data_IF_366354151166
#
_entry.id   IF_366354151166
#
_cell.length_a   1.000
_cell.length_b   1.000
_cell.length_c   1.000
_cell.angle_alpha   90.00
_cell.angle_beta   90.00
_cell.angle_gamma   90.00
#
_symmetry.space_group_name_H-M   'P 1'
#
loop_
_entity.id
_entity.type
_entity.pdbx_description
1 polymer ?
#
# COMPACT_ATOMS: atom_id res chain seq x y z
N UNK A 1 -4.94 9.06 -17.12
CA UNK A 1 -5.81 8.53 -16.47
C UNK A 1 -5.78 7.32 -15.38
N UNK A 2 -5.88 7.81 -14.48
CA UNK A 2 -6.29 7.18 -13.11
C UNK A 2 -5.39 4.98 -13.62
N UNK A 3 -4.02 5.42 -12.95
CA UNK A 3 -3.07 4.32 -12.38
C UNK A 3 -2.50 4.69 -10.86
N UNK A 4 -4.13 4.23 -10.19
CA UNK A 4 -4.15 4.14 -8.56
C UNK A 4 -5.09 3.27 -8.16
N UNK A 5 -5.38 1.79 -8.90
CA UNK A 5 -5.57 0.46 -7.74
C UNK A 5 -5.17 -0.32 -8.00
N UNK A 6 -3.78 -0.46 -8.52
CA UNK A 6 -3.23 -1.89 -8.57
C UNK A 6 -1.55 -1.58 -7.89
N UNK A 7 -1.93 -0.73 -6.46
CA UNK A 7 -0.81 -1.36 -5.86
C UNK A 7 -0.41 -1.21 -4.32
N UNK A 8 -1.43 -2.62 -4.10
CA UNK A 8 -1.65 -3.04 -2.59
C UNK A 8 -1.01 -4.06 -2.40
N UNK A 9 -0.52 -5.19 -3.50
CA UNK A 9 0.01 -6.48 -2.52
C UNK A 9 1.49 -6.84 -3.21
N UNK A 10 2.60 -6.08 -4.11
CA UNK A 10 3.14 -6.08 -4.49
C UNK A 10 4.70 -5.33 -3.92
N UNK A 11 4.86 -4.86 -2.48
CA UNK A 11 5.60 -3.69 -2.37
C UNK A 11 6.08 -4.18 -0.28
N UNK A 12 6.46 -5.08 -0.15
CA UNK A 12 7.23 -5.52 0.90
C UNK A 12 7.86 -6.46 0.84
N UNK A 13 8.79 -6.33 -0.25
CA UNK A 13 10.01 -7.30 0.20
C UNK A 13 11.56 -6.27 -0.70
N UNK A 14 11.84 -5.07 0.14
CA UNK A 14 13.09 -4.51 0.20
C UNK A 14 12.96 -3.55 0.77
N UNK A 15 13.88 -3.67 2.52
CA UNK A 15 14.69 -2.84 2.83
C UNK A 15 15.36 -3.34 4.13
N UNK A 16 16.32 -4.12 4.53
CA UNK A 16 16.87 -4.42 5.82
C UNK A 16 18.42 -4.31 5.58
N UNK A 17 19.04 -2.90 6.07
CA UNK A 17 19.83 -3.07 6.71
C UNK A 17 20.21 -1.88 7.63
N UNK A 18 19.67 -2.49 8.69
CA UNK A 18 21.28 -1.58 9.88
C UNK A 18 20.66 -1.79 11.02
N UNK A 19 21.30 -2.57 12.27
CA UNK A 19 21.96 -2.17 13.47
C UNK A 19 21.53 -1.72 14.39
N UNK A 20 21.15 -2.32 15.58
CA UNK A 20 21.31 -1.85 17.05
C UNK A 20 20.59 -2.86 17.63
N UNK A 21 21.42 -3.19 18.89
CA UNK A 21 21.48 -4.50 19.77
C UNK A 21 21.30 -3.07 21.08
N UNK A 22 20.03 -3.87 21.85
CA UNK A 22 19.86 -3.69 22.83
C UNK A 22 18.69 -4.20 23.64
N UNK A 23 19.50 -5.59 24.17
CA UNK A 23 19.09 -6.21 25.53
C UNK A 23 18.25 -5.82 26.53
N UNK A 24 16.25 -5.82 26.58
CA UNK A 24 16.21 -5.57 27.76
C UNK A 24 15.81 -6.86 28.08
N UNK A 25 15.68 -7.55 29.12
CA UNK A 25 14.95 -8.82 29.97
C UNK A 25 13.97 -8.56 29.87
N UNK A 26 12.93 -8.68 29.82
CA UNK A 26 11.49 -8.16 30.31
C UNK A 26 11.10 -9.89 30.46
N UNK A 27 10.48 -10.46 31.76
CA UNK A 27 9.88 -11.97 32.16
C UNK A 27 8.50 -11.00 31.71
N UNK A 28 7.61 -11.46 30.96
CA UNK A 28 6.26 -11.43 30.73
C UNK A 28 6.26 -13.24 29.79
N UNK A 29 6.06 -13.38 30.71
CA UNK A 29 4.97 -15.01 30.79
C UNK A 29 4.21 -15.17 29.36
N UNK A 30 4.22 -15.73 28.69
CA UNK A 30 3.55 -16.02 27.27
C UNK A 30 2.19 -16.79 27.57
N UNK A 31 1.27 -16.18 28.09
CA UNK A 31 0.14 -16.71 28.25
C UNK A 31 0.25 -16.48 26.47
N UNK A 32 -0.21 -17.79 26.10
CA UNK A 32 -0.12 -18.04 24.76
C UNK A 32 -2.15 -17.74 24.58
N UNK A 33 -2.37 -16.19 23.61
CA UNK A 33 -3.50 -16.21 23.56
C UNK A 33 -4.32 -16.64 23.19
N UNK A 34 -4.93 -17.75 23.48
CA UNK A 34 -5.98 -18.52 22.66
C UNK A 34 -7.52 -17.90 22.55
N UNK A 35 -7.37 -16.99 22.23
CA UNK A 35 -8.22 -15.61 21.86
C UNK A 35 -8.68 -15.80 20.74
N UNK A 36 -10.20 -16.26 20.08
CA UNK A 36 -10.61 -16.44 18.96
C UNK A 36 -11.47 -15.24 18.44
N UNK A 37 -10.34 -14.91 17.44
CA UNK A 37 -11.44 -13.64 16.64
C UNK A 37 -12.10 -13.75 15.58
N UNK A 38 -12.07 -14.94 14.93
CA UNK A 38 -13.51 -15.07 14.24
C UNK A 38 -13.23 -16.47 13.85
N UNK A 39 -14.61 -17.49 13.79
CA UNK A 39 -14.84 -18.11 13.19
C UNK A 39 -15.38 -18.24 12.25
N UNK A 40 -15.10 -19.08 11.24
CA UNK A 40 -15.71 -19.28 9.18
C UNK A 40 -15.91 -20.90 9.65
N UNK A 41 -17.50 -21.00 9.60
CA UNK A 41 -17.85 -22.50 9.17
C UNK A 41 -17.22 -23.62 10.57
N UNK A 42 -16.90 -23.05 11.48
CA UNK A 42 -16.65 -23.51 12.72
C UNK A 42 -15.18 -23.80 12.60
N UNK A 43 -14.08 -23.66 11.23
CA UNK A 43 -12.62 -23.01 11.68
C UNK A 43 -12.58 -21.87 12.31
N UNK A 44 -11.90 -21.79 13.76
CA UNK A 44 -10.93 -20.52 14.44
C UNK A 44 -9.76 -19.51 13.40
N UNK A 45 -10.08 -18.75 13.61
CA UNK A 45 -8.88 -17.77 13.05
C UNK A 45 -8.57 -17.35 14.19
N UNK A 46 -7.42 -17.42 14.65
CA UNK A 46 -7.02 -16.70 16.11
C UNK A 46 -6.58 -15.37 16.07
N UNK A 47 -6.35 -14.75 17.38
CA UNK A 47 -5.94 -13.20 17.45
C UNK A 47 -4.56 -12.77 17.27
N UNK A 48 -3.97 -13.88 17.68
CA UNK A 48 -2.88 -14.09 17.27
C UNK A 48 -1.99 -14.04 15.73
N UNK A 49 -2.70 -14.64 15.04
CA UNK A 49 -2.71 -14.47 13.59
C UNK A 49 -2.59 -13.33 12.86
N UNK A 50 -3.90 -12.38 13.25
CA UNK A 50 -3.95 -11.45 13.60
C UNK A 50 -3.08 -10.42 13.96
N UNK A 51 -2.36 -10.50 15.02
CA UNK A 51 -1.30 -10.15 15.68
C UNK A 51 0.20 -9.87 14.70
N UNK A 52 0.09 -11.22 14.39
CA UNK A 52 0.94 -11.65 13.54
C UNK A 52 1.33 -10.79 12.12
N UNK A 53 0.36 -10.66 11.63
CA UNK A 53 0.01 -10.00 10.14
C UNK A 53 0.25 -8.59 10.12
N UNK A 54 -0.12 -8.23 11.39
CA UNK A 54 -0.11 -6.37 11.82
C UNK A 54 1.37 -6.66 12.04
N UNK A 55 2.18 -6.89 12.95
CA UNK A 55 3.71 -7.33 12.80
C UNK A 55 4.15 -7.32 11.73
N UNK A 56 4.02 -8.22 10.77
CA UNK A 56 4.44 -8.03 9.43
C UNK A 56 4.48 -6.74 8.33
N UNK A 57 3.42 -6.36 8.78
CA UNK A 57 2.68 -5.65 7.94
C UNK A 57 3.52 -4.14 8.67
N UNK A 58 3.54 -3.79 9.48
CA UNK A 58 4.33 -2.76 10.16
C UNK A 58 5.66 -3.16 10.43
N UNK A 59 6.47 -3.79 10.11
CA UNK A 59 7.92 -4.29 10.25
C UNK A 59 8.14 -4.28 11.60
N UNK A 60 7.74 -4.31 12.82
CA UNK A 60 7.66 -4.91 14.05
C UNK A 60 7.21 -3.50 14.47
N UNK A 61 6.88 -2.36 14.03
CA UNK A 61 6.56 -1.16 15.09
C UNK A 61 5.18 -0.90 15.03
N UNK A 62 4.37 -1.87 14.99
CA UNK A 62 3.08 -2.00 15.78
C UNK A 62 2.72 -1.21 16.97
N UNK A 63 3.56 -1.16 17.78
CA UNK A 63 3.68 -0.27 19.03
C UNK A 63 3.44 1.16 19.06
N UNK A 64 4.02 1.29 18.00
CA UNK A 64 3.99 3.08 17.38
C UNK A 64 2.53 3.46 16.97
N UNK A 65 1.30 2.80 16.96
CA UNK A 65 0.02 2.75 16.65
C UNK A 65 -0.43 3.36 17.85
N UNK A 66 -1.55 4.18 17.44
CA UNK A 66 -2.53 4.58 18.59
C UNK A 66 -3.47 3.27 18.89
N UNK A 67 -4.21 3.18 20.36
CA UNK A 67 -5.15 2.44 20.08
C UNK A 67 -6.21 2.12 19.11
N UNK A 68 -6.28 3.34 18.52
CA UNK A 68 -7.54 3.34 17.33
C UNK A 68 -7.35 2.81 15.98
N UNK A 69 -6.15 3.15 15.95
CA UNK A 69 -4.97 2.86 14.66
C UNK A 69 -5.01 1.51 14.88
N UNK A 70 -4.67 0.94 16.08
CA UNK A 70 -4.81 -0.70 15.85
C UNK A 70 -5.78 -1.50 16.14
N UNK A 71 -6.80 -1.00 16.37
CA UNK A 71 -7.97 -1.43 16.50
C UNK A 71 -8.55 -1.67 15.21
N UNK A 72 -8.29 -0.48 13.84
CA UNK A 72 -8.69 -0.38 12.89
C UNK A 72 -7.73 -1.68 12.08
N UNK A 73 -6.70 -1.41 12.12
CA UNK A 73 -6.08 -2.64 11.44
C UNK A 73 -6.01 -3.42 11.79
N UNK A 74 -6.34 -4.40 13.04
CA UNK A 74 -7.11 -6.09 13.74
C UNK A 74 -8.58 -6.04 12.51
N UNK A 75 -9.00 -5.02 12.77
CA UNK A 75 -10.30 -5.51 11.85
C UNK A 75 -10.42 -5.81 10.41
N UNK A 76 -9.68 -4.78 9.64
CA UNK A 76 -9.08 -4.98 8.58
C UNK A 76 -7.41 -6.10 8.45
N UNK A 77 -7.31 -7.00 8.85
CA UNK A 77 -6.65 -7.56 8.70
C UNK A 77 -7.30 -9.02 9.23
N UNK A 78 -7.91 -9.24 10.05
CA UNK A 78 -9.07 -10.54 10.27
C UNK A 78 -10.33 -10.25 9.48
N UNK A 79 -10.52 -9.09 8.77
CA UNK A 79 -11.72 -9.15 7.74
C UNK A 79 -10.77 -10.02 6.06
N UNK A 80 -9.68 -9.17 6.06
CA UNK A 80 -8.78 -10.42 5.01
C UNK A 80 -8.48 -11.63 5.36
N UNK A 81 -8.43 -11.85 6.43
CA UNK A 81 -8.50 -13.65 7.12
C UNK A 81 -9.64 -14.49 6.74
N UNK A 82 -10.39 -13.75 7.01
CA UNK A 82 -11.95 -14.55 7.09
C UNK A 82 -12.33 -14.81 5.60
N UNK A 83 -12.23 -13.61 4.73
CA UNK A 83 -12.07 -13.80 2.83
C UNK A 83 -11.18 -15.07 2.61
N UNK A 84 -10.20 -14.50 3.01
CA UNK A 84 -9.06 -15.99 2.47
C UNK A 84 -9.73 -17.22 3.28
N UNK A 85 -9.87 -17.24 4.19
CA UNK A 85 -10.75 -18.70 4.91
C UNK A 85 -11.60 -19.23 3.73
N UNK A 86 -13.00 -18.37 3.58
CA UNK A 86 -14.04 -18.47 3.04
C UNK A 86 -13.87 -19.04 1.63
N UNK A 87 -12.77 -18.44 0.96
CA UNK A 87 -12.46 -18.78 -0.52
C UNK A 87 -11.42 -20.04 -0.71
N UNK A 88 -10.63 -19.94 0.42
CA UNK A 88 -9.91 -21.64 0.45
C UNK A 88 -11.06 -22.79 0.64
N UNK A 89 -11.74 -22.67 1.77
CA UNK A 89 -12.92 -23.41 1.69
C UNK A 89 -13.59 -23.97 0.96
N UNK A 90 -13.62 -22.59 -0.29
CA UNK A 90 -14.82 -22.67 -1.47
C UNK A 90 -14.03 -24.47 -2.10
N UNK A 91 -12.68 -23.75 -2.68
CA UNK A 91 -11.64 -23.86 -3.21
C UNK A 91 -11.17 -25.83 -2.68
N UNK A 92 -11.57 -26.13 -1.56
CA UNK A 92 -11.67 -27.22 -0.66
C UNK A 92 -12.44 -28.03 -1.49
N UNK A 93 -14.26 -27.19 -1.18
CA UNK A 93 -15.43 -27.97 -1.40
C UNK A 93 -15.42 -28.35 -2.94
N UNK A 94 -14.44 -27.74 -3.83
CA UNK A 94 -14.96 -27.74 -5.16
C UNK A 94 -13.14 -28.38 -5.58
N UNK A 95 -12.13 -29.35 -4.68
CA UNK A 95 -11.28 -30.61 -5.16
C UNK A 95 -10.70 -29.64 -5.76
N UNK A 96 -10.13 -28.34 -6.10
CA UNK A 96 -9.52 -27.56 -6.35
C UNK A 96 -7.84 -27.33 -5.83
N UNK A 97 -7.32 -28.62 -5.84
CA UNK A 97 -6.06 -28.40 -4.74
C UNK A 97 -4.51 -28.39 -5.79
N UNK A 98 -4.01 -28.17 -5.52
CA UNK A 98 -2.53 -27.98 -5.96
C UNK A 98 -1.96 -28.77 -6.01
N UNK A 99 -0.88 -29.29 -7.05
CA UNK A 99 -0.20 -30.48 -6.75
C UNK A 99 1.32 -29.81 -6.20
N UNK A 100 2.47 -30.80 -5.49
CA UNK A 100 3.65 -30.91 -4.50
C UNK A 100 4.55 -30.04 -5.91
N UNK A 101 4.37 -30.45 -7.28
CA UNK A 101 5.12 -29.44 -8.34
C UNK A 101 4.86 -28.07 -8.30
N UNK A 102 3.85 -28.35 -8.44
CA UNK A 102 3.06 -26.66 -8.75
C UNK A 102 3.30 -25.65 -7.26
N UNK A 103 3.24 -26.16 -6.15
CA UNK A 103 3.94 -25.85 -5.01
C UNK A 103 5.41 -25.27 -5.27
N UNK A 104 5.60 -26.02 -5.63
CA UNK A 104 7.82 -26.38 -5.29
C UNK A 104 7.83 -25.07 -6.89
N UNK A 105 7.33 -25.42 -8.16
CA UNK A 105 7.68 -24.58 -9.45
C UNK A 105 7.22 -23.00 -9.08
N UNK A 106 5.69 -23.12 -7.67
CA UNK A 106 5.69 -21.41 -7.13
C UNK A 106 6.88 -20.49 -6.44
N UNK A 107 7.48 -21.83 -5.56
CA UNK A 107 8.44 -20.99 -4.76
C UNK A 107 9.41 -20.78 -5.12
N UNK A 108 10.01 -21.83 -6.48
CA UNK A 108 10.76 -21.58 -7.57
C UNK A 108 11.18 -19.99 -7.72
N UNK A 109 10.25 -19.66 -8.37
CA UNK A 109 9.52 -18.55 -9.08
C UNK A 109 9.88 -17.13 -8.16
N UNK A 110 9.16 -17.45 -6.81
CA UNK A 110 9.02 -16.48 -5.94
C UNK A 110 10.81 -16.29 -5.71
N UNK A 111 11.45 -16.95 -5.51
CA UNK A 111 13.03 -17.39 -5.35
C UNK A 111 13.89 -15.98 -6.44
N UNK A 112 13.22 -16.81 -7.56
CA UNK A 112 14.01 -15.77 -8.83
C UNK A 112 13.27 -14.49 -9.10
N UNK A 113 12.16 -14.22 -8.37
CA UNK A 113 11.61 -12.68 -8.86
C UNK A 113 12.71 -11.59 -8.05
N UNK A 114 12.85 -12.93 -6.52
CA UNK A 114 13.35 -11.70 -5.64
C UNK A 114 15.18 -11.67 -5.75
N UNK A 115 15.36 -12.37 -7.22
CA UNK A 115 16.46 -12.59 -7.10
C UNK A 115 18.17 -12.96 -5.99
N UNK A 116 17.07 -13.96 -5.28
CA UNK A 116 17.94 -14.78 -4.11
C UNK A 116 18.45 -16.02 -4.56
N UNK A 117 19.92 -16.12 -4.03
CA UNK A 117 20.12 -17.69 -3.70
C UNK A 117 19.59 -18.16 -2.46
N UNK A 118 19.56 -19.79 -2.56
CA UNK A 118 18.82 -20.69 -2.09
C UNK A 118 19.11 -20.56 -0.27
N UNK A 119 20.61 -19.90 0.08
CA UNK A 119 21.14 -19.89 1.35
C UNK A 119 20.24 -18.40 1.54
N UNK A 120 20.24 -17.39 0.71
CA UNK A 120 19.82 -15.80 1.39
C UNK A 120 18.11 -16.20 1.28
N UNK A 121 17.59 -17.26 0.46
CA UNK A 121 16.16 -16.82 0.82
C UNK A 121 15.70 -18.21 2.50
N UNK A 122 16.61 -19.43 2.23
CA UNK A 122 16.27 -19.86 4.00
C UNK A 122 16.85 -18.53 5.07
N UNK A 123 17.58 -17.53 4.93
CA UNK A 123 18.05 -16.67 6.10
C UNK A 123 16.88 -15.81 6.21
N UNK A 124 16.27 -15.39 4.70
CA UNK A 124 15.33 -14.63 5.04
C UNK A 124 13.97 -14.97 5.75
N UNK A 125 13.65 -16.10 5.40
CA UNK A 125 12.76 -17.54 5.76
C UNK A 125 12.93 -17.41 7.37
N UNK A 126 13.89 -17.46 7.75
CA UNK A 126 14.25 -17.77 9.45
C UNK A 126 14.37 -16.56 10.31
N UNK A 127 14.62 -15.60 9.41
CA UNK A 127 14.70 -14.23 9.93
C UNK A 127 13.18 -13.39 10.05
N UNK A 128 12.06 -14.25 9.54
CA UNK A 128 10.99 -13.82 9.51
C UNK A 128 9.92 -14.73 10.74
N UNK A 129 10.88 -15.59 11.39
CA UNK A 129 10.37 -16.91 12.09
C UNK A 129 9.42 -17.59 11.27
N UNK A 130 9.88 -17.68 9.87
CA UNK A 130 9.08 -18.60 9.48
C UNK A 130 10.14 -20.08 9.02
N UNK A 131 9.37 -20.74 8.38
CA UNK A 131 10.14 -22.84 8.35
C UNK A 131 9.64 -22.72 6.43
N UNK A 132 10.60 -23.41 5.66
CA UNK A 132 10.09 -23.97 4.42
C UNK A 132 8.72 -24.71 4.67
N UNK A 133 8.20 -25.59 5.32
CA UNK A 133 6.96 -25.85 5.59
C UNK A 133 5.75 -24.97 5.84
N UNK A 134 6.15 -24.08 6.93
CA UNK A 134 4.95 -22.90 6.63
C UNK A 134 4.78 -22.71 5.62
N UNK A 135 6.07 -22.07 4.90
CA UNK A 135 5.38 -21.04 3.60
C UNK A 135 4.97 -22.13 2.15
N UNK A 136 5.15 -23.27 2.07
CA UNK A 136 4.30 -24.09 1.51
C UNK A 136 3.09 -24.69 1.54
N UNK A 137 2.73 -24.10 2.95
CA UNK A 137 1.31 -24.59 3.22
C UNK A 137 0.95 -23.15 2.84
N UNK A 138 1.52 -21.95 2.94
CA UNK A 138 0.51 -20.94 2.95
C UNK A 138 0.62 -20.85 0.99
N UNK A 139 1.65 -21.20 0.48
CA UNK A 139 1.46 -21.37 -0.93
C UNK A 139 0.73 -21.97 -1.64
N UNK A 140 -0.07 -23.55 -0.55
CA UNK A 140 -0.46 -24.52 -1.37
C UNK A 140 -1.99 -23.35 -1.16
N UNK A 141 -2.57 -23.02 0.04
CA UNK A 141 -3.80 -22.36 0.43
C UNK A 141 -3.82 -21.34 -0.89
N UNK A 142 -2.81 -20.31 -0.59
CA UNK A 142 -2.94 -19.32 -1.95
C UNK A 142 -3.02 -20.17 -3.94
N UNK A 143 -2.35 -20.70 -3.82
CA UNK A 143 -2.76 -21.71 -5.14
C UNK A 143 -3.84 -22.20 -5.34
N UNK A 144 -4.31 -22.74 -4.26
CA UNK A 144 -6.31 -23.21 -4.10
C UNK A 144 -7.31 -22.38 -4.63
N UNK A 145 -7.06 -21.24 -4.03
CA UNK A 145 -7.50 -19.80 -4.36
C UNK A 145 -7.43 -19.34 -5.64
N UNK A 146 -6.02 -19.49 -5.82
CA UNK A 146 -5.60 -18.80 -7.52
C UNK A 146 -6.57 -19.69 -8.92
N UNK A 147 -6.80 -21.71 -8.44
CA UNK A 147 -7.61 -22.39 -8.94
C UNK A 147 -8.48 -22.05 -8.98
N UNK A 148 -9.30 -21.74 -7.71
CA UNK A 148 -10.82 -21.44 -8.05
C UNK A 148 -11.35 -20.12 -9.22
N UNK A 149 -10.25 -19.06 -8.56
CA UNK A 149 -10.21 -17.72 -9.21
C UNK A 149 -9.97 -17.98 -11.24
N UNK A 150 -9.19 -18.71 -11.12
CA UNK A 150 -9.02 -19.23 -12.60
C UNK A 150 -9.75 -19.91 -13.09
N UNK A 151 -10.92 -20.90 -12.39
CA UNK A 151 -11.96 -21.54 -13.00
C UNK A 151 -12.92 -21.02 -13.45
N UNK A 152 -13.16 -19.32 -12.64
CA UNK A 152 -14.11 -18.62 -12.91
C UNK A 152 -14.00 -17.24 -14.23
N UNK A 153 -13.09 -17.68 -14.11
CA UNK A 153 -12.06 -16.03 -14.60
C UNK A 153 -11.66 -16.58 -16.03
N UNK A 154 -11.19 -17.87 -16.16
CA UNK A 154 -10.32 -18.04 -16.95
C UNK A 154 -10.63 -18.19 -18.64
N UNK A 155 -12.03 -18.47 -18.50
CA UNK A 155 -13.19 -18.17 -20.00
C UNK A 155 -13.93 -16.88 -19.84
N UNK A 156 -13.33 -15.95 -19.39
CA UNK A 156 -13.46 -14.72 -19.99
C UNK A 156 -13.17 -14.41 -21.39
N UNK A 157 -14.22 -13.94 -21.98
CA UNK A 157 -13.78 -13.58 -23.30
C UNK A 157 -14.20 -12.03 -23.81
N UNK A 158 -13.98 -11.60 -24.93
CA UNK A 158 -14.16 -10.48 -24.87
C UNK A 158 -14.53 -10.12 -26.46
N UNK A 159 -15.53 -9.48 -27.04
CA UNK A 159 -16.04 -9.52 -28.52
C UNK A 159 -15.72 -8.34 -28.87
N UNK A 160 -15.51 -8.92 -30.18
CA UNK A 160 -15.07 -7.30 -31.43
C UNK A 160 -16.32 -5.83 -30.99
N UNK A 161 -17.12 -6.06 -30.84
CA UNK A 161 -18.67 -5.44 -30.41
C UNK A 161 -17.96 -4.30 -29.27
N UNK A 162 -17.83 -4.99 -28.09
CA UNK A 162 -17.21 -4.71 -26.67
C UNK A 162 -16.03 -3.57 -27.17
N UNK A 163 -15.09 -4.29 -27.63
CA UNK A 163 -14.12 -3.35 -27.87
C UNK A 163 -14.04 -1.75 -28.59
N UNK A 164 -15.65 -2.05 -29.59
CA UNK A 164 -15.48 -1.10 -30.65
C UNK A 164 -16.49 0.23 -29.61
N UNK A 165 -17.28 -0.73 -29.03
CA UNK A 165 -18.57 0.14 -28.00
C UNK A 165 -17.56 0.96 -26.97
N UNK A 166 -16.67 0.14 -26.09
CA UNK A 166 -15.58 0.60 -25.86
C UNK A 166 -14.98 2.09 -26.05
N UNK A 167 -14.26 1.79 -27.37
CA UNK A 167 -13.62 3.01 -27.89
C UNK A 167 -14.41 4.19 -28.38
N UNK A 168 -15.49 3.53 -28.35
CA UNK A 168 -16.03 4.63 -29.13
C UNK A 168 -16.58 5.80 -28.14
N UNK A 169 -17.45 5.05 -27.33
CA UNK A 169 -17.68 5.91 -25.29
C UNK A 169 -16.04 6.63 -24.77
N UNK A 170 -15.18 6.01 -25.34
CA UNK A 170 -13.95 6.53 -24.85
C UNK A 170 -12.82 7.47 -25.81
N UNK A 171 -13.10 7.82 -27.25
CA UNK A 171 -12.48 8.58 -28.09
C UNK A 171 -11.27 9.36 -27.77
N UNK A 172 -12.03 10.27 -26.86
CA UNK A 172 -11.36 11.26 -26.08
C UNK A 172 -9.47 10.89 -25.97
N UNK A 173 -9.84 9.69 -24.81
CA UNK A 173 -9.06 8.81 -24.16
C UNK A 173 -7.79 8.02 -24.89
N UNK A 174 -8.48 8.29 -26.43
CA UNK A 174 -7.35 7.51 -27.63
C UNK A 174 -6.46 8.83 -28.24
N UNK A 175 -7.17 9.93 -27.94
CA UNK A 175 -6.13 11.22 -28.76
C UNK A 175 -5.02 11.38 -28.34
N UNK A 176 -3.90 11.34 -28.49
CA UNK A 176 -2.58 11.81 -28.74
C UNK A 176 -2.47 12.66 -28.70
N UNK A 177 -2.33 13.90 -27.84
CA UNK A 177 -1.66 15.41 -28.04
C UNK A 177 -0.70 15.57 -28.00
N UNK A 178 -0.56 17.16 -28.56
CA UNK A 178 1.00 17.55 -28.35
C UNK A 178 1.62 17.32 -27.41
N UNK A 179 2.37 16.50 -27.46
CA UNK A 179 3.89 16.58 -25.87
C UNK A 179 4.93 16.17 -25.85
N UNK A 180 5.71 15.52 -25.24
CA UNK A 180 7.08 14.69 -25.10
C UNK A 180 6.82 13.70 -23.79
N UNK A 181 7.92 13.03 -24.26
CA UNK A 181 8.32 12.13 -23.22
C UNK A 181 9.63 12.17 -22.96
N UNK A 182 9.52 12.66 -21.59
CA UNK A 182 10.75 13.22 -20.86
C UNK A 182 11.48 12.25 -19.93
N UNK A 183 12.73 12.15 -19.55
CA UNK A 183 13.38 11.88 -18.22
C UNK A 183 13.99 12.96 -17.86
N UNK A 184 13.96 12.74 -16.31
CA UNK A 184 14.83 14.16 -15.44
C UNK A 184 15.86 13.33 -14.58
N UNK A 185 16.66 14.71 -14.35
CA UNK A 185 17.54 13.93 -12.81
C UNK A 185 17.27 15.36 -12.36
N UNK A 186 16.97 15.27 -10.91
CA UNK A 186 15.82 16.08 -9.95
C UNK A 186 17.01 15.87 -8.83
N UNK A 187 17.60 17.38 -8.00
CA UNK A 187 18.26 17.90 -7.17
C UNK A 187 17.05 18.74 -6.23
N UNK A 188 16.57 18.30 -4.76
CA UNK A 188 16.25 19.32 -3.73
C UNK A 188 17.16 20.00 -2.96
N UNK A 189 16.72 20.93 -2.86
CA UNK A 189 17.23 21.76 -2.06
C UNK A 189 17.07 21.45 -0.32
N UNK A 190 15.91 20.83 -0.13
CA UNK A 190 14.86 20.31 1.23
C UNK A 190 15.81 19.09 1.74
N UNK A 191 16.11 19.00 2.98
CA UNK A 191 16.57 18.03 3.50
C UNK A 191 15.54 17.17 3.63
N UNK A 192 15.84 15.90 2.46
CA UNK A 192 14.62 14.89 2.53
C UNK A 192 14.85 13.57 2.99
N UNK A 193 16.14 13.44 3.89
CA UNK A 193 16.33 12.32 4.83
C UNK A 193 17.44 11.47 3.87
N UNK A 194 17.28 10.19 3.55
CA UNK A 194 18.50 9.38 3.43
C UNK A 194 18.23 9.62 1.65
N UNK A 195 19.88 9.33 1.42
CA UNK A 195 20.21 10.05 0.11
C UNK A 195 20.65 11.45 -0.77
N UNK A 196 19.64 12.34 0.39
CA UNK A 196 20.31 13.99 0.21
C UNK A 196 21.26 14.04 0.49
N UNK A 197 22.23 14.52 -0.23
CA UNK A 197 23.62 14.74 -0.44
C UNK A 197 24.15 16.11 -0.47
N UNK A 198 23.00 17.18 -1.05
CA UNK A 198 23.39 18.85 -0.99
C UNK A 198 21.62 18.94 -0.43
N UNK A 199 22.18 19.89 0.88
CA UNK A 199 21.33 20.62 1.59
C UNK A 199 21.19 22.13 1.23
N UNK A 200 20.41 22.67 1.05
CA UNK A 200 20.31 24.07 0.53
C UNK A 200 20.82 24.68 -1.13
N UNK A 201 20.44 25.82 -1.35
CA UNK A 201 19.97 26.28 -2.77
C UNK A 201 21.46 26.06 -3.15
N UNK A 202 22.19 26.31 -2.39
CA UNK A 202 23.94 27.01 -3.18
C UNK A 202 24.58 25.02 -3.50
N UNK A 203 24.31 24.22 -2.76
CA UNK A 203 24.76 22.92 -2.56
C UNK A 203 23.63 22.31 -3.77
N UNK A 204 22.61 22.10 -3.96
CA UNK A 204 21.71 21.32 -4.37
C UNK A 204 22.01 22.33 -6.36
N UNK A 205 22.19 23.43 -6.23
CA UNK A 205 22.78 24.37 -7.89
C UNK A 205 24.10 23.56 -7.98
N UNK A 206 25.29 23.52 -6.74
CA UNK A 206 26.45 22.92 -7.46
C UNK A 206 26.51 20.95 -7.72
N UNK A 207 25.71 20.88 -7.14
CA UNK A 207 25.11 18.92 -7.09
C UNK A 207 24.80 18.86 -8.92
N UNK A 208 23.85 19.98 -9.38
CA UNK A 208 23.22 19.78 -10.32
C UNK A 208 24.24 20.16 -11.52
N UNK A 209 25.07 21.11 -11.67
CA UNK A 209 25.63 21.48 -12.42
C UNK A 209 27.10 20.23 -12.48
N UNK A 210 27.40 19.49 -11.85
CA UNK A 210 28.24 18.34 -11.53
C UNK A 210 27.95 17.61 -12.13
N UNK A 211 26.43 17.39 -12.07
CA UNK A 211 25.68 16.38 -12.87
C UNK A 211 25.57 16.58 -14.52
N UNK A 212 25.26 17.72 -14.77
CA UNK A 212 25.34 18.08 -16.21
C UNK A 212 26.77 17.96 -16.90
N UNK A 213 27.60 18.15 -16.22
CA UNK A 213 29.10 17.93 -16.80
C UNK A 213 29.64 16.64 -16.88
N UNK A 214 28.77 15.96 -16.17
CA UNK A 214 29.22 13.96 -15.81
C UNK A 214 28.80 13.66 -17.23
N UNK A 215 27.29 14.09 -17.57
CA UNK A 215 26.27 14.04 -18.59
C UNK A 215 27.03 14.20 -20.19
N UNK A 216 27.78 14.77 -20.02
CA UNK A 216 28.93 15.03 -21.54
C UNK A 216 29.53 13.49 -21.66
N UNK A 217 30.15 12.99 -20.54
CA UNK A 217 30.55 11.99 -21.32
C UNK A 217 30.09 10.21 -20.42
N UNK A 218 28.52 10.16 -20.03
CA UNK A 218 28.07 9.19 -19.76
C UNK A 218 26.66 9.15 -19.57
N UNK A 219 26.16 7.98 -19.60
CA UNK A 219 24.74 7.86 -20.01
C UNK A 219 23.65 8.36 -19.06
N UNK A 220 22.82 8.73 -19.38
CA UNK A 220 21.82 10.13 -18.74
C UNK A 220 20.93 8.78 -17.80
N UNK A 221 20.45 7.65 -18.03
CA UNK A 221 19.60 6.80 -17.38
C UNK A 221 20.81 6.45 -16.13
N UNK A 222 22.02 6.35 -16.76
CA UNK A 222 23.01 5.61 -15.50
C UNK A 222 23.23 6.75 -14.36
N UNK A 223 23.71 7.72 -14.55
CA UNK A 223 23.76 9.26 -13.69
C UNK A 223 22.19 9.19 -13.10
N UNK A 224 21.23 9.28 -13.87
CA UNK A 224 19.91 9.52 -12.83
C UNK A 224 19.79 8.52 -11.49
N UNK A 225 19.80 6.93 -12.15
CA UNK A 225 20.23 6.02 -11.10
C UNK A 225 21.00 6.10 -9.96
N UNK A 226 21.95 6.86 -9.89
CA UNK A 226 23.50 7.06 -9.63
C UNK A 226 23.10 8.16 -8.83
N UNK A 227 22.50 9.45 -9.19
CA UNK A 227 22.81 10.77 -8.58
C UNK A 227 21.38 11.54 -8.30
N UNK A 228 19.99 11.21 -9.26
CA UNK A 228 19.09 11.89 -8.79
C UNK A 228 17.92 11.75 -7.69
N UNK A 229 17.60 12.91 -6.41
CA UNK A 229 16.80 12.38 -5.51
C UNK A 229 15.67 12.04 -5.48
N UNK A 230 15.15 12.00 -6.91
CA UNK A 230 13.72 11.55 -7.12
C UNK A 230 13.43 10.32 -7.36
N UNK A 231 12.08 9.88 -7.32
CA UNK A 231 11.58 8.32 -7.39
C UNK A 231 11.97 7.90 -8.68
N UNK A 232 12.23 8.64 -9.46
CA UNK A 232 12.25 8.14 -10.84
C UNK A 232 13.23 7.40 -11.30
N UNK A 233 14.43 7.97 -10.21
CA UNK A 233 15.88 6.98 -11.05
C UNK A 233 15.99 5.96 -10.85
N UNK A 234 14.83 5.29 -10.36
CA UNK A 234 15.28 3.58 -10.38
C UNK A 234 15.22 3.26 -11.96
N UNK A 235 14.13 4.16 -12.62
CA UNK A 235 14.07 3.84 -13.98
C UNK A 235 14.59 4.99 -14.61
N UNK A 236 15.65 4.91 -14.10
CA UNK A 236 16.86 5.87 -15.07
C UNK A 236 16.24 7.65 -15.17
N UNK A 237 15.28 8.17 -14.20
CA UNK A 237 15.08 9.38 -14.60
C UNK A 237 13.54 9.39 -15.41
N UNK A 238 12.76 7.91 -15.65
CA UNK A 238 12.10 8.29 -16.64
C UNK A 238 11.01 8.85 -15.89
N UNK A 239 10.17 10.04 -16.52
CA UNK A 239 8.91 10.63 -16.14
C UNK A 239 8.01 10.72 -16.62
N UNK A 240 8.27 9.73 -18.05
CA UNK A 240 6.92 9.46 -18.85
C UNK A 240 6.67 10.36 -19.73
N UNK A 241 5.44 10.38 -20.91
CA UNK A 241 4.85 11.72 -20.96
C UNK A 241 3.73 12.43 -20.74
N UNK A 242 3.98 13.51 -21.20
CA UNK A 242 3.59 14.86 -20.97
C UNK A 242 2.62 15.23 -21.96
N UNK A 243 1.39 15.67 -22.31
CA UNK A 243 0.82 16.72 -22.92
C UNK A 243 1.20 18.24 -22.82
N UNK A 244 1.62 19.18 -24.29
CA UNK A 244 1.35 20.41 -24.03
C UNK A 244 0.41 21.19 -22.79
N UNK A 245 -0.89 20.59 -22.80
CA UNK A 245 -1.73 21.18 -22.02
C UNK A 245 -1.43 20.68 -20.44
N UNK A 246 -1.19 19.55 -20.42
CA UNK A 246 -0.42 18.66 -18.61
C UNK A 246 0.88 19.68 -18.25
N UNK A 247 1.88 19.58 -18.86
CA UNK A 247 2.97 20.91 -18.95
C UNK A 247 2.42 22.48 -18.12
N UNK A 248 1.42 23.26 -18.91
CA UNK A 248 1.11 23.82 -18.70
C UNK A 248 0.58 23.71 -17.49
N UNK A 249 -0.47 22.66 -17.04
CA UNK A 249 -0.87 22.75 -15.76
C UNK A 249 -0.43 22.60 -14.61
N UNK A 250 1.12 21.60 -14.91
CA UNK A 250 1.84 21.51 -13.71
C UNK A 250 2.33 22.84 -14.04
N UNK A 251 2.26 24.09 -14.03
CA UNK A 251 3.02 25.33 -14.05
C UNK A 251 4.52 24.95 -14.47
N UNK A 252 4.39 24.55 -15.58
CA UNK A 252 6.16 24.17 -16.17
C UNK A 252 6.01 25.64 -16.97
N UNK A 253 6.87 26.44 -17.05
CA UNK A 253 7.43 27.83 -17.69
C UNK A 253 6.91 27.91 -19.12
N UNK A 254 6.61 28.43 -19.67
CA UNK A 254 6.37 28.34 -21.48
C UNK A 254 7.58 28.19 -22.16
N UNK A 255 8.84 29.10 -21.44
CA UNK A 255 10.07 28.68 -22.72
C UNK A 255 10.53 27.09 -22.37
N UNK A 256 9.97 26.85 -21.06
CA UNK A 256 10.58 25.55 -21.02
C UNK A 256 10.32 24.33 -21.94
N UNK A 257 8.87 24.19 -21.83
CA UNK A 257 7.81 23.71 -22.80
C UNK A 257 8.23 23.85 -24.03
N UNK A 258 8.71 25.36 -24.43
CA UNK A 258 9.06 25.55 -26.05
C UNK A 258 10.36 25.31 -25.92
N UNK A 259 11.18 24.87 -25.37
CA UNK A 259 12.67 24.24 -25.07
C UNK A 259 12.55 22.92 -25.76
N UNK A 260 11.32 22.42 -24.89
CA UNK A 260 11.34 20.64 -25.03
C UNK A 260 10.38 20.40 -27.08
N UNK A 261 10.33 21.18 -27.38
CA UNK A 261 9.56 21.26 -28.44
C UNK A 261 10.76 21.54 -29.33
N UNK A 262 11.51 22.51 -29.12
CA UNK A 262 12.59 22.80 -30.18
C UNK A 262 14.05 21.55 -29.64
N UNK A 263 13.99 21.05 -29.01
CA UNK A 263 15.20 19.96 -28.75
C UNK A 263 14.64 18.81 -30.16
N UNK A 264 16.23 18.24 -30.17
CA UNK A 264 15.91 16.82 -30.80
C UNK A 264 15.83 15.75 -29.96
N UNK A 265 15.52 14.55 -30.06
CA UNK A 265 15.19 13.79 -29.12
C UNK A 265 16.58 12.89 -29.03
N UNK A 266 16.84 12.80 -27.72
CA UNK A 266 18.12 12.66 -27.41
C UNK A 266 18.68 13.89 -26.55
N UNK A 267 18.90 14.74 -26.77
CA UNK A 267 19.38 16.22 -26.28
C UNK A 267 18.54 16.15 -24.74
N UNK A 268 19.83 16.90 -23.53
CA UNK A 268 18.79 17.92 -22.37
C UNK A 268 19.14 18.59 -22.43
N UNK A 269 18.56 19.19 -21.45
CA UNK A 269 18.49 20.38 -20.72
C UNK A 269 19.65 21.05 -20.44
N UNK A 270 20.07 22.38 -20.44
CA UNK A 270 20.96 23.03 -19.26
C UNK A 270 20.13 22.76 -17.53
N UNK A 271 21.05 23.03 -16.63
CA UNK A 271 19.68 23.12 -15.47
C UNK A 271 19.04 23.91 -15.06
N UNK A 272 17.87 23.50 -15.03
CA UNK A 272 16.83 24.41 -15.24
C UNK A 272 16.51 24.12 -13.69
N UNK A 273 16.13 25.73 -12.63
CA UNK A 273 15.19 25.81 -11.79
C UNK A 273 14.03 25.92 -11.91
N UNK A 274 12.87 25.10 -10.84
CA UNK A 274 11.33 24.64 -10.79
C UNK A 274 10.50 24.45 -10.15
N UNK A 275 10.08 24.97 -9.42
CA UNK A 275 8.94 24.66 -8.68
C UNK A 275 10.09 24.37 -7.36
N UNK A 276 11.36 25.17 -7.03
CA UNK A 276 12.00 24.98 -5.82
C UNK A 276 13.18 23.97 -5.89
N UNK A 277 13.49 23.58 -7.39
CA UNK A 277 14.20 21.95 -7.18
C UNK A 277 14.75 22.31 -8.60
N UNK A 278 16.02 21.59 -8.64
CA UNK A 278 16.95 21.81 -9.52
C UNK A 278 16.85 20.53 -10.10
N UNK A 279 16.74 20.57 -12.10
CA UNK A 279 16.39 19.99 -12.96
C UNK A 279 17.65 19.73 -13.98
N UNK A 280 17.61 18.85 -14.86
CA UNK A 280 18.14 18.39 -16.11
C UNK A 280 17.12 17.72 -16.71
N UNK A 281 16.57 17.83 -18.07
CA UNK A 281 15.42 17.02 -18.70
C UNK A 281 16.23 16.46 -19.63
N UNK A 282 16.12 15.12 -20.15
CA UNK A 282 16.25 14.72 -21.56
C UNK A 282 14.63 14.52 -22.24
N UNK A 283 15.11 15.15 -23.33
CA UNK A 283 14.33 14.61 -24.25
C UNK A 283 14.07 12.77 -25.25
N UNK A 284 12.97 12.21 -24.32
CA UNK A 284 12.97 10.80 -25.09
C UNK A 284 12.51 10.60 -26.15
N UNK A 285 10.94 11.29 -25.96
CA UNK A 285 9.98 10.74 -27.47
C UNK A 285 9.75 12.62 -27.63
N UNK A 286 9.20 12.65 -28.91
CA UNK A 286 8.20 14.10 -29.61
C UNK A 286 7.26 13.92 -30.20
N UNK A 287 6.13 14.26 -29.42
CA UNK A 287 5.10 14.43 -30.31
C UNK A 287 4.15 15.76 -31.10
N UNK A 288 4.70 15.57 -32.10
CA UNK A 288 4.08 17.59 -32.50
C UNK A 288 3.35 17.92 -32.78
N UNK A 289 2.06 16.77 -32.99
CA UNK A 289 0.96 16.69 -33.42
C UNK A 289 -0.03 16.49 -32.83
N UNK A 290 -1.35 16.29 -32.62
CA UNK A 290 -2.40 15.21 -32.20
C UNK A 290 -2.94 14.96 -33.11
N UNK A 291 -2.24 13.72 -32.30
CA UNK A 291 -2.78 12.16 -33.10
C UNK A 291 -3.91 11.50 -32.66
N UNK A 292 -4.65 10.97 -33.44
CA UNK A 292 -6.48 10.41 -32.92
C UNK A 292 -6.16 8.97 -33.18
N UNK A 293 -5.42 7.99 -31.82
CA UNK A 293 -5.52 6.87 -32.40
C UNK A 293 -6.56 5.98 -32.83
N UNK A 294 -6.99 5.20 -33.78
CA UNK A 294 -7.95 4.52 -34.10
C UNK A 294 -7.87 3.26 -33.48
N UNK A 295 -8.69 2.32 -34.04
CA UNK A 295 -8.69 0.82 -33.74
C UNK A 295 -7.95 0.31 -34.24
N UNK A 296 -7.46 0.36 -35.81
CA UNK A 296 -6.79 0.41 -36.66
C UNK A 296 -4.65 0.76 -35.81
N UNK A 297 -4.96 1.58 -35.17
CA UNK A 297 -3.98 1.73 -34.47
C UNK A 297 -3.41 0.85 -33.87
N UNK A 298 -1.87 0.59 -34.07
CA UNK A 298 -1.15 -0.28 -33.25
C UNK A 298 -1.19 -0.69 -31.77
N UNK A 299 -1.67 -1.77 -31.40
CA UNK A 299 -1.99 -1.96 -29.53
C UNK A 299 -3.15 -1.45 -29.21
N UNK A 300 -4.03 -0.95 -29.83
CA UNK A 300 -5.14 -0.24 -29.14
C UNK A 300 -6.24 -0.57 -29.26
N UNK A 301 -6.24 -1.60 -30.00
CA UNK A 301 -7.82 -3.32 -29.83
C UNK A 301 -6.83 -3.77 -28.58
N UNK A 302 -6.11 -4.44 -28.92
CA UNK A 302 -4.77 -5.17 -27.75
C UNK A 302 -4.81 -5.01 -26.51
N UNK A 303 -5.11 -3.00 -26.34
CA UNK A 303 -5.17 -2.26 -24.83
C UNK A 303 -6.70 -2.74 -24.52
N UNK A 304 -7.41 -2.28 -25.19
CA UNK A 304 -8.83 -2.06 -24.74
C UNK A 304 -9.50 -3.61 -24.37
N UNK A 305 -8.86 -4.70 -24.94
CA UNK A 305 -9.38 -6.37 -24.92
C UNK A 305 -8.95 -6.64 -23.67
N UNK A 306 -7.40 -6.11 -23.25
CA UNK A 306 -6.88 -6.65 -21.97
C UNK A 306 -7.45 -6.14 -20.92
N UNK A 307 -7.73 -4.49 -21.35
CA UNK A 307 -8.40 -4.06 -19.66
C UNK A 307 -9.89 -3.88 -19.76
N UNK A 308 -10.75 -4.60 -20.74
CA UNK A 308 -12.20 -4.99 -20.40
C UNK A 308 -12.10 -6.48 -20.00
N UNK A 309 -10.69 -7.37 -20.65
CA UNK A 309 -10.82 -8.53 -19.76
C UNK A 309 -10.05 -8.29 -18.19
N UNK A 310 -9.42 -8.09 -17.69
CA UNK A 310 -9.12 -7.27 -16.83
C UNK A 310 -10.24 -6.96 -15.73
N UNK A 311 -10.74 -6.13 -16.09
CA UNK A 311 -12.10 -5.01 -14.87
C UNK A 311 -13.23 -6.30 -15.41
N UNK A 312 -13.46 -7.04 -16.20
CA UNK A 312 -14.50 -8.73 -15.76
C UNK A 312 -14.05 -9.68 -15.33
N UNK A 313 -12.32 -10.05 -14.96
CA UNK A 313 -12.17 -10.80 -14.05
C UNK A 313 -12.01 -10.24 -12.48
N UNK A 314 -11.36 -9.04 -12.87
CA UNK A 314 -12.13 -8.32 -11.38
C UNK A 314 -13.33 -8.51 -10.75
N UNK A 315 -14.31 -8.20 -11.68
CA UNK A 315 -15.80 -8.49 -11.10
C UNK A 315 -16.03 -9.38 -10.77
N UNK A 316 -15.76 -10.24 -11.93
CA UNK A 316 -15.78 -11.84 -11.51
C UNK A 316 -15.12 -12.53 -9.93
N UNK A 317 -14.19 -12.02 -9.76
CA UNK A 317 -13.61 -12.08 -7.90
C UNK A 317 -14.35 -11.67 -7.14
N UNK A 318 -15.02 -10.79 -7.59
CA UNK A 318 -15.63 -9.68 -6.21
C UNK A 318 -16.68 -10.46 -6.26
N UNK A 319 -17.36 -11.30 -7.16
CA UNK A 319 -18.74 -11.82 -6.96
C UNK A 319 -18.70 -13.36 -6.65
N UNK A 320 -17.60 -13.74 -6.96
CA UNK A 320 -17.29 -15.01 -6.38
C UNK A 320 -17.09 -15.03 -4.81
N UNK A 321 -16.18 -13.79 -4.37
CA UNK A 321 -16.24 -13.66 -2.85
C UNK A 321 -17.11 -13.65 -2.26
N UNK A 322 -18.02 -12.53 -2.92
CA UNK A 322 -19.61 -12.09 -2.32
C UNK A 322 -20.16 -13.10 -2.40
N UNK A 323 -20.74 -14.52 -3.18
CA UNK A 323 -21.23 -15.81 -3.45
C UNK A 323 -20.57 -16.92 -1.80
N UNK A 324 -19.18 -16.72 -2.21
CA UNK A 324 -19.01 -17.29 -0.87
C UNK A 324 -19.08 -17.22 0.56
N UNK A 325 -18.94 -15.49 0.63
CA UNK A 325 -19.35 -14.99 1.90
C UNK A 325 -20.62 -15.29 2.54
N UNK A 326 -21.73 -15.16 1.58
CA UNK A 326 -23.24 -15.66 2.06
C UNK A 326 -23.25 -16.88 1.99
N UNK A 327 -22.85 -17.50 1.48
CA UNK A 327 -23.05 -19.26 1.58
C UNK A 327 -21.62 -19.71 3.44
N UNK A 328 -20.91 -18.94 3.41
CA UNK A 328 -20.44 -19.09 5.04
C UNK A 328 -20.93 -19.07 6.38
N UNK A 329 -20.95 -20.03 7.22
CA UNK A 329 -21.03 -19.02 8.86
C UNK A 329 -20.41 -18.61 9.21
N UNK A 330 -20.17 -17.01 9.26
CA UNK A 330 -19.24 -16.60 9.80
C UNK A 330 -19.67 -15.71 11.31
N UNK A 331 -19.17 -15.77 12.17
CA UNK A 331 -19.02 -15.29 13.06
C UNK A 331 -17.34 -14.08 13.77
N UNK A 332 -17.72 -12.94 13.82
CA UNK A 332 -16.78 -12.26 14.33
C UNK A 332 -16.43 -11.84 15.66
N UNK A 333 -16.49 -12.68 16.29
CA UNK A 333 -15.99 -11.96 17.82
C UNK A 333 -15.04 -11.14 18.07
N UNK A 334 -14.15 -10.78 17.57
CA UNK A 334 -13.30 -9.37 17.67
C UNK A 334 -14.35 -8.22 17.73
N UNK A 335 -14.97 -7.81 16.54
CA UNK A 335 -16.07 -6.80 16.62
C UNK A 335 -17.26 -7.02 17.08
N UNK A 336 -17.62 -8.08 17.76
CA UNK A 336 -18.61 -8.11 19.26
C UNK A 336 -17.83 -7.90 20.38
N UNK A 337 -16.45 -8.07 20.44
CA UNK A 337 -15.94 -7.68 21.82
C UNK A 337 -15.87 -5.88 21.73
N UNK A 338 -15.29 -5.77 20.29
CA UNK A 338 -15.14 -4.14 20.32
C UNK A 338 -16.42 -2.95 20.55
N UNK A 339 -17.63 -3.73 19.86
CA UNK A 339 -19.25 -3.25 19.95
C UNK A 339 -19.52 -3.73 21.90
N UNK A 340 -19.25 -4.43 22.73
CA UNK A 340 -19.48 -4.88 23.71
C UNK A 340 -18.91 -3.76 24.67
N UNK A 341 -17.47 -3.14 24.30
CA UNK A 341 -16.35 -2.44 25.70
C UNK A 341 -15.84 -1.48 23.99
N UNK A 342 -16.99 -0.01 24.11
CA UNK A 342 -16.30 1.18 23.10
C UNK A 342 -16.19 1.52 23.62
N UNK A 343 -15.04 1.74 25.00
CA UNK A 343 -14.59 2.93 25.69
C UNK A 343 -12.81 2.65 25.40
N UNK A 344 -12.87 0.94 24.76
CA UNK A 344 -11.44 0.44 25.02
C UNK A 344 -11.38 -0.15 23.90
N UNK A 345 -12.44 -0.60 22.92
CA UNK A 345 -12.06 -1.00 21.59
C UNK A 345 -11.78 -2.83 22.15
N UNK A 346 -12.19 -2.96 22.95
CA UNK A 346 -11.83 -4.45 23.39
C UNK A 346 -9.90 -4.86 23.23
N UNK A 347 -9.15 -3.79 23.82
CA UNK A 347 -8.00 -3.99 23.44
C UNK A 347 -7.45 -4.38 24.75
N UNK A 348 -8.39 -4.10 25.94
CA UNK A 348 -7.81 -5.01 27.31
C UNK A 348 -7.93 -6.23 27.17
N UNK A 349 -6.89 -7.21 27.81
CA UNK A 349 -7.00 -8.53 27.87
C UNK A 349 -8.29 -9.05 29.17
N UNK A 350 -8.86 -10.00 28.81
CA UNK A 350 -9.90 -10.64 29.87
C UNK A 350 -9.56 -10.50 31.10
N UNK A 351 -8.22 -10.77 31.34
CA UNK A 351 -7.68 -11.28 32.33
C UNK A 351 -7.56 -9.90 33.60
N UNK A 352 -7.85 -8.60 33.19
CA UNK A 352 -7.42 -7.61 33.97
C UNK A 352 -9.16 -7.34 34.64
N UNK A 353 -10.02 -7.70 34.48
CA UNK A 353 -11.02 -7.91 35.45
C UNK A 353 -11.56 -8.42 36.75
N UNK A 354 -10.73 -9.66 36.81
CA UNK A 354 -11.03 -10.82 37.95
C UNK A 354 -10.09 -10.12 39.21
N UNK A 355 -9.51 -9.03 39.16
CA UNK A 355 -8.64 -8.43 40.67
C UNK A 355 -8.84 -6.85 40.90
N UNK A 356 -9.90 -7.11 41.52
CA UNK A 356 -10.49 -5.29 41.65
C UNK A 356 -11.84 -5.77 42.51
N UNK A 357 -12.65 -6.55 43.13
CA UNK A 357 -13.62 -6.28 43.50
C UNK A 357 -12.74 -5.84 45.35
N UNK A 358 -13.13 -4.93 45.60
CA UNK A 358 -12.88 -4.44 46.80
C UNK A 358 -14.09 -5.25 47.96
N UNK A 359 -13.71 -5.76 49.05
CA UNK A 359 -14.52 -6.45 49.81
C UNK A 359 -15.19 -5.42 50.59
N UNK A 360 -16.83 -5.70 50.79
CA UNK A 360 -17.44 -5.06 51.77
C UNK A 360 -17.08 -5.10 53.22
N UNK A 361 -16.84 -4.19 53.91
CA UNK A 361 -17.34 -4.62 55.13
C UNK A 361 -16.80 -3.49 56.26
N UNK A 362 -16.79 -2.49 56.87
CA UNK A 362 -16.98 -2.52 58.27
C UNK A 362 -17.80 -1.07 58.51
N UNK A 363 -19.22 -1.44 59.04
CA UNK A 363 -19.62 -0.38 59.87
C UNK A 363 -18.94 0.55 60.82
N UNK A 364 -19.12 1.78 60.75
CA UNK A 364 -18.91 2.66 62.41
C UNK A 364 -19.89 3.57 62.04
N UNK A 365 -20.61 4.18 63.24
CA UNK A 365 -21.70 4.95 63.63
C UNK A 365 -21.38 6.46 63.74
N UNK A 366 -22.59 6.69 64.25
CA UNK A 366 -22.47 8.69 63.62
C UNK A 366 -22.42 9.45 65.07
N UNK A 367 -21.46 10.62 64.23
CA UNK A 367 -21.52 11.80 66.06
C UNK A 367 -21.31 12.87 65.13
N UNK A 368 -22.89 13.72 65.48
CA UNK A 368 -22.88 14.97 65.56
C UNK A 368 -22.23 16.22 64.91
N UNK A 369 -23.46 16.89 64.45
CA UNK A 369 -23.25 18.54 64.42
C UNK A 369 -23.29 19.30 65.30
N UNK A 370 -22.48 20.82 65.84
CA UNK A 370 -23.55 21.72 65.65
C UNK A 370 -23.37 23.15 64.86
N UNK A 371 -24.00 23.25 64.06
CA UNK A 371 -24.74 25.01 64.26
C UNK A 371 -23.72 26.21 63.18
N UNK A 372 -24.07 26.61 62.26
CA UNK A 372 -24.52 28.48 62.12
C UNK A 372 -24.02 29.05 61.42
N UNK A 373 -24.75 29.72 60.99
CA UNK A 373 -24.03 31.36 60.75
C UNK A 373 -24.28 31.37 58.98
N UNK A 374 -25.63 31.47 58.49
CA UNK A 374 -26.21 32.75 57.69
C UNK A 374 -25.43 34.24 57.02
N UNK A 375 -25.49 34.46 56.02
CA UNK A 375 -26.58 35.25 55.47
C UNK A 375 -25.95 35.38 54.05
N UNK A 376 -26.86 35.98 53.02
CA UNK A 376 -27.51 36.54 51.89
C UNK A 376 -26.37 37.28 51.04
N UNK A 377 -27.29 37.43 50.02
CA UNK A 377 -27.97 37.90 49.14
C UNK A 377 -27.49 38.24 47.74
N UNK A 378 -27.97 38.19 46.80
CA UNK A 378 -28.51 38.89 45.89
C UNK A 378 -27.80 39.17 44.22
N UNK A 379 -28.80 38.84 43.32
CA UNK A 379 -28.49 38.89 42.15
C UNK A 379 -28.92 40.39 41.99
N UNK A 380 -28.74 41.06 41.28
CA UNK A 380 -29.46 40.51 39.30
C UNK A 380 -28.93 41.18 38.09
N UNK A 381 -29.26 40.70 37.20
CA UNK A 381 -29.62 41.03 35.60
C UNK A 381 -29.15 42.15 34.87
N UNK A 382 -29.16 41.99 33.98
CA UNK A 382 -29.27 43.33 32.86
C UNK A 382 -27.86 42.94 31.94
N UNK A 383 -28.73 42.65 30.44
CA UNK A 383 -28.97 42.93 29.41
C UNK A 383 -28.18 43.76 28.48
N UNK A 384 -28.34 43.59 27.66
CA UNK A 384 -28.31 44.22 26.24
C UNK A 384 -27.01 44.39 25.14
N UNK A 385 -27.75 43.54 23.93
CA UNK A 385 -27.23 43.90 22.62
C UNK A 385 -26.28 45.03 21.63
N UNK A 386 -25.68 44.64 21.06
CA UNK A 386 -25.60 44.75 19.85
C UNK A 386 -24.88 44.41 18.80
#
# INVERSE_FOLDING_TARGET
MNKSVNLTITAVIMALMALGSSACSGDGADAKDNTVAATVNGKKIMLTEVEHLISKQTQGQQAQLSPLQLAQARLQVLESLIQKEVLLQRAEKENLKPTEDEITQYITAKKQEAGLTEEEFLRQIKAQNETEQSLREEARKLLAIQKLQAKYTGSVSISDREVEDYYTKNKESFTLGKGVELAAIIVDPADNGAQDDAKGEAEAKLKIDNIYQQLKNADFAEVARARSEDRSNVQGGDIGFATEAQLKQNNFPDALITRFFTMQVGDYTDPVEFSGRWYVFKLKRKQTETENRTLESPGVRQDITEALRSQRQQLLNLVLLEVAMVEAKVVNNLAASMLANPSNLGLRPASAEAAGSPAAGQSATPNQSPAAGSSSSASPAGSGSK
#
